data_IF_210906024081
#
_entry.id   IF_210906024081
#
_cell.length_a   1.000
_cell.length_b   1.000
_cell.length_c   1.000
_cell.angle_alpha   90.00
_cell.angle_beta   90.00
_cell.angle_gamma   90.00
#
_symmetry.space_group_name_H-M   'P 1'
#
loop_
_entity.id
_entity.type
_entity.pdbx_description
1 polymer ?
#
# COMPACT_ATOMS: atom_id res chain seq x y z
N UNK A 1 12.29 16.27 19.43
CA UNK A 1 12.19 14.57 19.17
C UNK A 1 11.85 15.37 17.62
N UNK A 2 13.16 14.88 16.53
CA UNK A 2 12.90 15.42 15.09
C UNK A 2 11.41 14.80 14.78
N UNK A 3 11.11 15.66 13.66
CA UNK A 3 9.70 14.99 12.93
C UNK A 3 10.16 13.75 11.85
N UNK A 4 10.24 12.71 11.98
CA UNK A 4 10.65 11.89 11.33
C UNK A 4 10.47 12.58 9.40
N UNK A 5 11.75 12.69 9.09
CA UNK A 5 11.50 12.98 7.22
C UNK A 5 10.79 11.94 6.63
N UNK A 6 9.49 13.14 5.97
CA UNK A 6 8.54 12.37 5.11
C UNK A 6 9.27 12.09 3.66
N UNK A 7 9.47 10.71 3.77
CA UNK A 7 10.15 10.69 2.18
C UNK A 7 8.56 10.81 1.41
N UNK A 8 9.04 11.41 0.35
CA UNK A 8 7.47 10.95 -1.00
C UNK A 8 8.21 10.62 -2.03
N UNK A 9 8.02 9.35 -2.51
CA UNK A 9 8.34 8.94 -3.44
C UNK A 9 6.86 8.64 -4.57
N UNK A 10 7.23 9.21 -6.01
CA UNK A 10 6.62 8.69 -6.88
C UNK A 10 6.78 7.45 -7.47
N UNK A 11 5.77 6.74 -7.69
CA UNK A 11 5.62 5.14 -8.17
C UNK A 11 4.66 5.26 -8.94
N UNK A 12 5.13 4.73 -10.45
CA UNK A 12 4.02 4.60 -11.57
C UNK A 12 3.85 2.83 -11.31
N UNK A 13 2.07 2.90 -11.28
CA UNK A 13 1.66 1.65 -11.05
C UNK A 13 1.31 1.58 -12.50
N UNK A 14 1.66 -0.07 -12.85
CA UNK A 14 1.04 -0.61 -14.25
C UNK A 14 0.14 -1.29 -13.46
N UNK A 15 -1.08 -2.00 -14.59
CA UNK A 15 -1.91 -3.19 -13.74
C UNK A 15 -2.79 -3.63 -15.28
N UNK A 16 -3.18 -4.69 -15.25
CA UNK A 16 -4.23 -5.15 -16.42
C UNK A 16 -5.39 -3.88 -15.89
N UNK A 17 -6.71 -4.27 -17.35
CA UNK A 17 -7.77 -3.04 -17.30
C UNK A 17 -8.45 -4.00 -16.63
N UNK A 18 -8.57 -5.21 -16.49
CA UNK A 18 -9.14 -5.64 -15.19
C UNK A 18 -8.61 -5.70 -13.72
N UNK A 19 -7.62 -5.11 -13.34
CA UNK A 19 -6.85 -4.89 -12.18
C UNK A 19 -7.77 -3.71 -11.64
N UNK A 20 -7.69 -2.36 -12.52
CA UNK A 20 -7.91 -1.28 -12.59
C UNK A 20 -9.38 -1.06 -12.64
N UNK A 21 -10.12 -1.85 -13.18
CA UNK A 21 -11.72 -1.94 -13.09
C UNK A 21 -12.00 -2.09 -11.22
N UNK A 22 -11.12 -3.58 -10.71
CA UNK A 22 -11.07 -3.80 -9.73
C UNK A 22 -10.87 -2.60 -8.34
N UNK A 23 -9.89 -1.88 -9.06
CA UNK A 23 -9.50 -1.15 -8.11
C UNK A 23 -10.39 0.08 -7.88
N UNK A 24 -10.80 0.66 -8.96
CA UNK A 24 -11.30 1.96 -8.94
C UNK A 24 -12.94 1.59 -8.45
N UNK A 25 -13.55 0.20 -8.85
CA UNK A 25 -14.69 -0.40 -7.52
C UNK A 25 -14.61 0.00 -6.05
N UNK A 26 -13.31 -0.43 -5.65
CA UNK A 26 -12.94 -1.07 -4.08
C UNK A 26 -12.83 0.77 -3.41
N UNK A 27 -11.62 1.76 -4.69
CA UNK A 27 -11.94 3.06 -3.96
C UNK A 27 -13.20 3.50 -3.71
N UNK A 28 -14.07 3.31 -4.86
CA UNK A 28 -15.55 3.72 -4.54
C UNK A 28 -16.19 3.52 -3.45
N UNK A 29 -16.20 1.90 -3.41
CA UNK A 29 -17.12 1.40 -2.16
C UNK A 29 -16.39 1.90 -0.93
N UNK A 30 -15.23 1.96 -0.50
CA UNK A 30 -14.43 2.40 0.66
C UNK A 30 -14.25 4.24 0.93
N UNK A 31 -14.81 4.90 -0.46
CA UNK A 31 -14.80 6.13 -0.53
C UNK A 31 -13.54 7.09 0.07
N UNK A 32 -12.18 6.46 -0.63
CA UNK A 32 -11.02 6.52 -0.64
C UNK A 32 -10.62 7.05 -1.89
N UNK A 33 -9.25 7.33 -2.24
CA UNK A 33 -8.52 7.80 -3.29
C UNK A 33 -7.63 6.38 -3.72
N UNK A 34 -7.44 6.11 -4.93
CA UNK A 34 -6.56 4.66 -5.42
C UNK A 34 -5.32 4.77 -4.76
N UNK A 35 -4.47 6.36 -4.87
CA UNK A 35 -3.55 6.19 -4.14
C UNK A 35 -3.59 6.17 -2.38
N UNK A 36 -3.97 6.23 -1.86
CA UNK A 36 -4.58 6.16 -0.25
C UNK A 36 -4.37 4.71 -0.12
N UNK A 37 -5.32 3.53 -1.08
CA UNK A 37 -5.67 2.37 -0.75
C UNK A 37 -4.57 1.81 -1.49
N UNK A 38 -3.61 1.95 -1.99
CA UNK A 38 -2.81 1.47 -2.19
C UNK A 38 -1.26 1.68 -1.32
N UNK A 39 -1.14 2.80 -0.54
CA UNK A 39 -0.14 2.94 0.10
C UNK A 39 -0.87 2.00 1.59
N UNK A 40 -1.81 2.18 2.04
CA UNK A 40 -2.38 1.19 2.98
C UNK A 40 -1.96 0.12 2.83
N UNK A 41 -2.72 -0.76 1.66
CA UNK A 41 -2.31 -1.64 1.39
C UNK A 41 -0.68 -2.05 1.40
N UNK A 42 0.07 -1.01 0.74
CA UNK A 42 1.41 -1.31 0.92
C UNK A 42 2.33 -1.50 2.50
N UNK A 43 1.46 -0.85 3.16
CA UNK A 43 1.81 -0.91 4.50
C UNK A 43 1.39 -1.87 5.33
N UNK A 44 0.53 -2.58 5.19
CA UNK A 44 -0.10 -3.84 5.10
C UNK A 44 0.94 -4.96 5.05
N UNK A 45 1.12 -4.68 3.90
CA UNK A 45 2.42 -6.07 2.96
C UNK A 45 3.47 -6.01 4.30
N UNK A 46 4.39 -4.62 4.32
CA UNK A 46 5.69 -4.56 4.39
C UNK A 46 5.51 -4.65 6.33
N UNK A 47 4.53 -4.59 6.95
CA UNK A 47 4.32 -5.15 8.26
C UNK A 47 3.62 -6.59 8.82
N UNK A 48 3.27 -7.36 7.76
CA UNK A 48 3.43 -8.72 7.60
C UNK A 48 4.75 -9.46 7.05
N UNK A 49 5.17 -9.01 6.58
CA UNK A 49 6.96 -9.31 5.64
C UNK A 49 7.59 -9.43 6.91
N UNK A 50 8.05 -7.73 7.31
CA UNK A 50 8.48 -8.16 8.53
C UNK A 50 8.07 -8.98 9.90
N UNK A 51 6.86 -9.15 10.40
CA UNK A 51 6.54 -10.19 10.93
C UNK A 51 7.12 -11.50 10.93
N UNK A 52 6.92 -11.85 9.36
CA UNK A 52 7.18 -13.56 8.92
C UNK A 52 8.60 -13.56 9.20
N UNK A 53 9.42 -12.29 8.84
CA UNK A 53 10.81 -12.27 8.98
C UNK A 53 11.78 -12.18 10.46
N UNK A 54 10.74 -11.56 11.15
CA UNK A 54 11.31 -11.89 12.78
C UNK A 54 10.69 -13.14 13.59
N UNK A 55 10.00 -13.50 12.99
CA UNK A 55 8.97 -15.59 13.23
C UNK A 55 10.22 -16.01 12.56
N UNK A 56 11.12 -15.92 11.79
CA UNK A 56 11.91 -16.85 10.97
C UNK A 56 12.88 -16.86 11.87
N UNK A 57 13.54 -15.77 12.69
CA UNK A 57 15.11 -15.00 13.23
C UNK A 57 14.80 -15.38 14.19
N UNK A 58 13.60 -16.03 15.23
CA UNK A 58 14.03 -15.96 16.45
C UNK A 58 13.35 -17.47 17.47
#
# INVERSE_FOLDING_TARGET
>A
MKKPERLTVMMNFRCSPEQARLLRRMARVARVSISKMLRDGLTLWLERDEKELNDATT
#
